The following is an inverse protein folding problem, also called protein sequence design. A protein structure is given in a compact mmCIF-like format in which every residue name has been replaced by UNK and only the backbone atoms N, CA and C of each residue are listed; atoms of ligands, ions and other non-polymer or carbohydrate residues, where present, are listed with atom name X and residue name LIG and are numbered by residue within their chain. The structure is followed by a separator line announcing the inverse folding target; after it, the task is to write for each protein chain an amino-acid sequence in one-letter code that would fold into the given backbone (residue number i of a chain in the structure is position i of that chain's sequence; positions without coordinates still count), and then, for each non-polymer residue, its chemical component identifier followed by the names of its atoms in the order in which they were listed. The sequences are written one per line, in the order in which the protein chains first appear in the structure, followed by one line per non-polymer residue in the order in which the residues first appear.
data_IF_594264016033
#
_entry.id   IF_594264016033
#
_cell.length_a   1.000
_cell.length_b   1.000
_cell.length_c   1.000
_cell.angle_alpha   90.00
_cell.angle_beta   90.00
_cell.angle_gamma   90.00
#
_symmetry.space_group_name_H-M   'P 1'
#
loop_
_entity.id
_entity.type
_entity.pdbx_description
1 polymer ?
#
# COMPACT_ATOMS: atom_id res chain seq x y z
N UNK A 1 27.67 19.84 -18.80
CA UNK A 1 26.84 19.64 -17.67
C UNK A 1 25.94 20.65 -17.68
N UNK A 2 24.65 20.91 -18.03
CA UNK A 2 23.43 22.04 -18.00
C UNK A 2 23.41 22.36 -15.78
N UNK A 3 23.58 23.74 -15.67
CA UNK A 3 23.19 23.36 -14.35
C UNK A 3 22.09 22.57 -13.49
N UNK A 4 22.22 22.52 -12.41
CA UNK A 4 21.28 21.95 -11.93
C UNK A 4 19.93 22.87 -11.82
N UNK A 5 18.67 22.75 -12.36
CA UNK A 5 17.79 22.85 -12.41
C UNK A 5 17.07 23.66 -11.33
N UNK A 6 16.95 24.85 -10.92
CA UNK A 6 16.53 25.09 -9.69
C UNK A 6 14.99 24.51 -9.06
N UNK A 7 15.32 23.36 -8.17
CA UNK A 7 13.76 22.95 -7.72
C UNK A 7 12.87 24.16 -7.56
N UNK A 8 11.21 24.11 -8.14
CA UNK A 8 10.24 24.89 -7.62
C UNK A 8 9.79 25.18 -6.55
N UNK A 9 9.66 26.01 -6.19
CA UNK A 9 8.84 26.17 -5.19
C UNK A 9 7.18 25.93 -4.61
N UNK A 10 6.57 25.79 -6.43
CA UNK A 10 5.46 25.05 -5.24
C UNK A 10 5.52 24.50 -7.66
N UNK A 11 3.88 23.58 -6.70
CA UNK A 11 3.97 22.39 -7.85
C UNK A 11 2.35 22.27 -7.41
N UNK A 12 1.72 21.20 -8.47
CA UNK A 12 0.11 20.60 -8.41
C UNK A 12 0.14 19.41 -7.65
N UNK A 13 -0.67 19.39 -7.08
CA UNK A 13 -1.28 18.86 -6.05
C UNK A 13 -2.32 18.38 -5.88
N UNK A 14 -3.21 17.39 -5.77
CA UNK A 14 -4.53 16.78 -5.40
C UNK A 14 -4.34 16.92 -4.12
N UNK A 15 -5.37 18.22 -3.41
CA UNK A 15 -5.79 18.24 -1.78
C UNK A 15 -7.37 17.89 -1.72
N UNK A 16 -7.56 17.55 -0.25
CA UNK A 16 -8.47 17.25 0.32
C UNK A 16 -9.09 18.73 0.77
N UNK A 17 -10.21 18.86 0.46
CA UNK A 17 -10.76 19.95 0.58
C UNK A 17 -11.76 20.26 1.69
N UNK A 18 -12.41 18.28 2.20
CA UNK A 18 -13.51 18.16 3.26
C UNK A 18 -14.06 16.67 2.31
N UNK A 19 -15.10 15.64 3.43
CA UNK A 19 -15.61 14.28 3.33
C UNK A 19 -15.69 14.43 1.96
N UNK A 20 -14.84 13.38 1.74
CA UNK A 20 -14.85 12.80 0.10
C UNK A 20 -14.67 13.56 -1.10
N UNK A 21 -14.10 14.44 -0.64
CA UNK A 21 -13.73 15.57 -1.92
C UNK A 21 -12.55 15.93 -2.00
N UNK A 22 -11.98 15.93 -2.88
CA UNK A 22 -10.54 16.88 -3.56
C UNK A 22 -10.45 17.37 -4.45
N UNK A 23 -9.58 18.37 -5.00
CA UNK A 23 -9.40 19.05 -5.82
C UNK A 23 -7.99 19.45 -5.99
N UNK A 24 -7.66 19.86 -7.43
CA UNK A 24 -6.32 19.94 -8.23
C UNK A 24 -5.80 21.49 -7.46
N UNK A 25 -4.84 21.11 -6.65
CA UNK A 25 -4.13 23.29 -6.29
C UNK A 25 -3.13 22.97 -7.48
N UNK A 26 -3.17 23.80 -8.01
CA UNK A 26 -2.01 24.82 -9.14
C UNK A 26 -1.01 25.02 -8.32
N UNK A 27 -0.52 25.50 -7.28
CA UNK A 27 0.17 26.50 -6.96
C UNK A 27 0.57 25.92 -5.21
N UNK A 28 0.67 24.59 -5.18
CA UNK A 28 0.75 24.03 -3.48
C UNK A 28 2.48 24.12 -3.38
N UNK A 29 2.53 24.50 -2.09
CA UNK A 29 4.26 24.48 -1.93
C UNK A 29 4.94 22.99 -2.14
N UNK A 30 6.04 22.88 -2.76
CA UNK A 30 6.87 21.79 -2.77
C UNK A 30 7.45 21.34 -1.31
N UNK A 31 7.39 19.88 -0.90
CA UNK A 31 7.60 19.45 0.58
C UNK A 31 9.32 19.77 0.05
N UNK A 32 9.73 19.97 1.67
CA UNK A 32 11.01 20.09 1.85
C UNK A 32 11.69 18.79 2.53
N UNK A 33 12.64 18.27 2.16
CA UNK A 33 12.87 16.71 2.78
C UNK A 33 13.53 16.93 3.88
N UNK A 34 13.20 16.04 4.64
CA UNK A 34 14.16 16.13 5.99
C UNK A 34 15.55 15.20 5.90
N UNK A 35 16.22 15.71 6.82
CA UNK A 35 17.74 15.40 6.81
C UNK A 35 17.64 13.45 6.10
N UNK A 36 16.78 12.87 6.30
CA UNK A 36 17.10 11.48 5.74
C UNK A 36 15.83 10.84 4.94
N UNK A 37 15.54 12.01 4.28
CA UNK A 37 14.38 11.70 3.39
C UNK A 37 14.80 12.15 1.49
N UNK A 38 14.22 11.49 0.65
CA UNK A 38 14.17 11.74 -0.60
C UNK A 38 13.37 12.80 -1.32
N UNK A 39 13.71 13.89 -1.78
CA UNK A 39 12.85 14.52 -2.79
C UNK A 39 12.63 13.51 -3.99
N UNK A 40 11.68 13.24 -4.65
CA UNK A 40 11.10 12.74 -5.92
C UNK A 40 10.06 13.66 -6.45
N UNK A 41 11.01 13.45 -8.05
CA UNK A 41 9.77 13.92 -8.83
C UNK A 41 8.78 12.71 -9.36
N UNK A 42 7.56 13.23 -9.32
CA UNK A 42 6.58 12.17 -9.13
C UNK A 42 6.70 11.89 -11.09
N UNK A 43 6.64 10.72 -11.46
CA UNK A 43 6.08 10.18 -12.72
C UNK A 43 4.59 9.36 -12.78
N UNK A 44 4.56 8.42 -11.79
CA UNK A 44 3.11 8.35 -12.42
C UNK A 44 2.58 7.53 -10.79
N UNK A 45 1.45 7.31 -10.57
CA UNK A 45 0.62 7.18 -9.32
C UNK A 45 -0.30 6.24 -9.24
N UNK A 46 -0.84 5.31 -7.83
CA UNK A 46 -2.09 4.63 -8.55
C UNK A 46 -2.99 4.93 -7.27
N UNK A 47 -3.75 4.54 -7.71
CA UNK A 47 -5.14 4.68 -6.59
C UNK A 47 -4.88 3.41 -5.17
N UNK A 48 -5.65 3.66 -4.10
CA UNK A 48 -6.22 3.04 -3.40
C UNK A 48 -7.15 3.37 -2.81
N UNK A 49 -7.84 1.79 -1.77
CA UNK A 49 -9.13 1.83 -1.15
C UNK A 49 -8.81 2.81 0.39
N UNK A 50 -7.52 3.19 0.35
CA UNK A 50 -7.24 3.63 1.61
C UNK A 50 -7.18 5.19 1.49
N UNK A 51 -6.72 5.67 -0.17
CA UNK A 51 -7.00 7.46 -0.47
C UNK A 51 -8.44 7.39 -0.33
N UNK A 52 -9.44 6.86 -0.49
CA UNK A 52 -10.78 7.21 -0.73
C UNK A 52 -11.06 7.32 0.76
N UNK A 53 -11.07 5.89 1.10
CA UNK A 53 -11.51 5.96 2.69
C UNK A 53 -11.02 6.67 3.75
N UNK A 54 -9.38 7.66 3.93
CA UNK A 54 -8.68 8.52 4.74
C UNK A 54 -9.75 9.62 4.26
N UNK A 55 -9.88 10.19 3.20
CA UNK A 55 -10.45 11.60 2.64
C UNK A 55 -12.05 11.20 2.93
N UNK A 56 -12.80 10.09 2.84
CA UNK A 56 -13.95 9.77 3.48
C UNK A 56 -14.04 9.84 5.38
N UNK A 57 -13.00 9.33 5.99
CA UNK A 57 -13.33 9.40 7.01
C UNK A 57 -12.54 10.24 8.02
N UNK A 58 -11.81 10.91 7.42
CA UNK A 58 -10.06 11.22 8.26
C UNK A 58 -9.92 12.49 7.10
N UNK A 59 -10.99 13.36 6.63
CA UNK A 59 -10.80 14.54 5.88
C UNK A 59 -9.97 15.45 6.64
N UNK A 60 -8.66 15.49 6.22
CA UNK A 60 -7.87 16.79 6.15
C UNK A 60 -7.47 18.02 5.30
N UNK A 61 -8.83 19.49 5.86
CA UNK A 61 -8.68 19.87 4.29
C UNK A 61 -6.70 20.54 4.05
N UNK A 62 -6.56 21.11 3.30
CA UNK A 62 -5.61 21.06 2.42
C UNK A 62 -4.14 20.26 2.48
N UNK A 63 -4.30 19.24 2.81
CA UNK A 63 -3.39 18.09 3.17
C UNK A 63 -3.86 17.63 1.64
N UNK A 64 -2.27 17.00 1.19
CA UNK A 64 -2.09 16.36 -0.06
C UNK A 64 -2.36 14.89 0.17
N UNK A 65 -3.23 14.38 -1.20
CA UNK A 65 -3.71 13.31 -1.23
C UNK A 65 -2.74 12.17 -1.57
N UNK A 66 -3.24 10.75 -1.37
CA UNK A 66 -2.57 9.68 -2.02
C UNK A 66 -1.07 9.01 -1.49
N UNK A 67 -1.47 7.78 -1.54
CA UNK A 67 -0.58 7.19 -0.94
C UNK A 67 0.93 6.18 -2.05
N UNK A 68 0.61 6.05 -2.91
CA UNK A 68 1.17 5.21 -4.21
C UNK A 68 2.12 6.25 -4.70
N UNK A 69 3.13 6.19 -5.19
CA UNK A 69 3.89 6.76 -6.35
C UNK A 69 5.29 6.39 -6.58
N UNK A 70 5.59 6.47 -7.99
CA UNK A 70 7.00 6.04 -8.23
C UNK A 70 7.49 7.21 -9.49
N UNK A 71 9.21 7.40 -9.56
CA UNK A 71 9.30 8.96 -9.90
C UNK A 71 10.66 8.63 -9.74
N UNK A 72 11.60 10.06 -9.97
CA UNK A 72 13.15 9.96 -9.68
C UNK A 72 13.19 10.95 -8.70
N UNK A 73 14.34 10.54 -7.92
CA UNK A 73 15.38 11.23 -7.04
C UNK A 73 15.62 12.50 -7.53
N UNK A 74 15.36 13.65 -6.79
CA UNK A 74 15.66 15.14 -7.35
C UNK A 74 16.70 16.23 -6.45
N UNK A 75 16.14 15.54 -5.31
CA UNK A 75 17.56 15.72 -3.88
C UNK A 75 17.35 14.80 -2.70
N UNK A 76 18.28 15.04 -2.10
CA UNK A 76 18.78 13.94 -1.06
C UNK A 76 18.39 14.80 0.39
N UNK A 77 18.66 13.90 1.45
CA UNK A 77 18.51 14.88 2.71
C UNK A 77 20.14 14.72 3.16
N UNK A 78 20.45 15.96 4.26
CA UNK A 78 21.57 15.62 4.44
C UNK A 78 22.30 14.34 5.25
N UNK A 79 21.48 13.52 5.63
CA UNK A 79 21.81 12.14 6.63
C UNK A 79 21.69 11.09 5.33
N UNK A 80 21.26 11.21 4.39
CA UNK A 80 21.11 10.14 3.35
C UNK A 80 22.41 9.69 2.75
N UNK A 81 22.64 8.32 2.75
CA UNK A 81 24.22 8.24 2.44
C UNK A 81 24.23 7.96 0.57
N UNK A 82 25.02 9.30 0.29
CA UNK A 82 25.01 9.49 -0.95
C UNK A 82 25.77 8.40 -1.89
N UNK A 83 26.15 7.74 -1.33
CA UNK A 83 26.84 6.00 -1.96
C UNK A 83 25.91 4.99 -2.43
N UNK A 84 24.71 4.97 -1.20
CA UNK A 84 23.42 4.43 -1.92
C UNK A 84 22.56 4.97 -2.91
N UNK A 85 22.49 6.21 -2.37
CA UNK A 85 20.84 7.30 -3.02
C UNK A 85 21.76 8.42 -4.04
N UNK A 86 21.59 8.87 -5.22
CA UNK A 86 21.76 9.55 -6.33
C UNK A 86 20.82 10.57 -6.90
N UNK A 87 20.79 11.59 -6.70
CA UNK A 87 20.13 12.58 -8.03
C UNK A 87 19.61 11.67 -9.49
N UNK A 88 18.67 11.39 -10.12
CA UNK A 88 18.67 10.44 -10.99
C UNK A 88 18.28 9.15 -10.80
N UNK A 89 17.93 8.67 -9.69
CA UNK A 89 17.64 7.05 -9.47
C UNK A 89 16.07 7.22 -9.54
N UNK A 90 15.46 6.06 -10.10
CA UNK A 90 14.45 5.71 -10.30
C UNK A 90 14.01 4.76 -9.08
N UNK A 91 12.51 5.29 -8.11
CA UNK A 91 12.13 4.85 -7.29
C UNK A 91 10.40 4.35 -6.97
N UNK A 92 10.95 3.77 -6.00
CA UNK A 92 9.00 3.70 -5.80
C UNK A 92 8.67 3.38 -4.66
N UNK A 93 7.58 4.62 -4.18
CA UNK A 93 7.51 4.70 -2.90
C UNK A 93 5.36 4.57 -2.29
N UNK A 94 5.55 3.92 -0.87
CA UNK A 94 4.32 4.15 -0.74
C UNK A 94 4.50 5.69 0.69
N UNK A 95 3.67 6.50 0.47
CA UNK A 95 4.17 7.50 1.66
C UNK A 95 2.45 7.92 2.42
N UNK A 96 2.53 8.97 3.48
CA UNK A 96 1.15 8.60 4.12
C UNK A 96 0.30 10.28 3.45
N UNK A 97 -0.05 9.75 2.86
CA UNK A 97 -1.14 10.97 2.02
C UNK A 97 -2.16 11.39 3.24
N UNK A 98 -2.92 11.94 2.90
CA UNK A 98 -4.17 13.11 3.77
C UNK A 98 -3.65 12.72 5.15
N UNK A 99 -2.07 13.49 5.64
CA UNK A 99 -1.40 13.50 6.53
C UNK A 99 -2.09 15.24 7.23
N UNK A 100 -2.42 14.89 8.48
CA UNK A 100 -2.67 16.08 9.44
C UNK A 100 -1.67 16.83 9.86
N UNK A 101 -0.29 15.64 10.28
CA UNK A 101 0.73 16.35 10.47
C UNK A 101 1.82 16.65 9.36
N UNK A 102 1.88 16.56 8.05
CA UNK A 102 2.25 16.61 7.22
C UNK A 102 1.43 17.34 5.86
N UNK A 103 1.38 18.24 5.98
CA UNK A 103 0.00 18.69 5.03
C UNK A 103 0.31 18.81 3.47
N UNK A 104 1.62 19.32 3.28
CA UNK A 104 2.34 19.14 2.20
C UNK A 104 2.48 17.93 1.15
N UNK A 105 2.64 16.84 1.90
CA UNK A 105 3.40 15.88 1.36
C UNK A 105 2.47 14.91 0.81
N UNK A 106 2.41 14.15 0.03
CA UNK A 106 1.62 13.27 0.03
C UNK A 106 1.53 12.49 -1.71
N UNK A 107 1.22 11.26 -2.12
CA UNK A 107 1.73 10.93 -3.22
C UNK A 107 1.01 11.62 -4.39
N UNK A 108 -0.03 11.86 -4.51
CA UNK A 108 -0.92 12.46 -5.54
C UNK A 108 -0.11 14.01 -5.60
N UNK A 109 0.58 14.41 -6.22
CA UNK A 109 1.47 15.71 -6.12
C UNK A 109 2.57 15.30 -7.22
N UNK A 110 2.97 16.30 -7.94
CA UNK A 110 4.09 16.34 -8.84
C UNK A 110 5.86 16.43 -8.21
N UNK A 111 5.72 16.07 -6.70
CA UNK A 111 6.81 16.59 -6.06
C UNK A 111 5.99 15.52 -4.85
N UNK A 112 6.68 14.81 -4.30
CA UNK A 112 6.79 14.13 -3.12
C UNK A 112 8.07 13.54 -2.22
N UNK A 113 7.98 13.36 -0.76
CA UNK A 113 9.32 13.18 -0.28
C UNK A 113 9.06 11.95 0.54
N UNK A 114 9.67 10.93 0.66
CA UNK A 114 10.11 9.35 1.25
C UNK A 114 10.81 9.91 2.12
N UNK A 115 11.12 8.84 3.55
CA UNK A 115 12.46 8.36 4.11
C UNK A 115 13.04 7.42 3.14
N UNK A 116 14.34 7.57 3.28
CA UNK A 116 15.19 6.81 2.07
C UNK A 116 15.49 5.23 2.46
N UNK A 117 14.81 5.02 3.74
CA UNK A 117 14.77 3.30 3.87
C UNK A 117 13.16 3.05 3.93
N UNK A 118 12.38 3.71 3.31
CA UNK A 118 11.20 3.26 2.92
C UNK A 118 11.06 3.70 1.28
N UNK A 119 11.88 3.62 0.69
CA UNK A 119 11.55 3.82 -0.70
C UNK A 119 12.56 2.38 -1.39
N UNK A 120 11.52 2.01 -2.72
CA UNK A 120 12.57 1.00 -3.10
C UNK A 120 13.32 0.99 -4.47
N UNK A 121 13.98 1.10 -5.08
CA UNK A 121 14.89 0.93 -6.49
C UNK A 121 13.95 0.69 -7.11
N UNK A 122 13.59 0.82 -8.35
CA UNK A 122 12.94 0.21 -9.69
C UNK A 122 13.98 -0.38 -10.81
N UNK A 123 13.66 -1.86 -10.57
CA UNK A 123 14.37 -2.41 -11.62
C UNK A 123 14.69 -2.30 -13.12
N UNK A 124 15.71 -2.28 -13.53
CA UNK A 124 15.83 -1.74 -14.96
C UNK A 124 14.43 -2.36 -16.03
N UNK A 125 14.17 -3.59 -15.79
CA UNK A 125 12.67 -4.18 -15.96
C UNK A 125 11.32 -3.58 -15.80
N UNK A 126 11.45 -3.12 -15.05
CA UNK A 126 10.24 -2.62 -14.55
C UNK A 126 9.98 -0.96 -14.83
N UNK A 127 8.73 -0.66 -15.74
CA UNK A 127 8.29 1.09 -16.36
C UNK A 127 8.03 1.44 -14.81
N UNK A 128 8.01 2.43 -14.89
CA UNK A 128 7.54 3.82 -14.02
C UNK A 128 5.42 3.38 -13.41
N UNK A 129 4.93 2.88 -14.22
CA UNK A 129 3.74 3.13 -14.37
C UNK A 129 3.26 1.96 -13.63
N UNK A 130 3.82 0.39 -13.76
CA UNK A 130 3.90 -0.86 -13.32
C UNK A 130 4.91 -0.22 -11.55
N UNK A 131 5.65 0.25 -11.29
CA UNK A 131 6.15 0.50 -10.29
C UNK A 131 5.03 1.13 -9.15
N UNK A 132 4.50 2.36 -9.59
CA UNK A 132 3.88 3.15 -9.07
C UNK A 132 2.40 2.03 -8.74
N UNK A 133 2.22 0.91 -8.81
CA UNK A 133 1.33 -0.04 -8.61
C UNK A 133 1.48 -0.51 -7.27
N UNK A 134 2.60 -0.85 -6.69
CA UNK A 134 3.58 -1.81 -5.84
C UNK A 134 3.18 -1.60 -4.48
N UNK A 135 3.35 -0.10 -4.10
CA UNK A 135 3.78 -0.06 -2.87
C UNK A 135 3.42 -0.26 -1.67
N UNK A 136 1.88 0.24 -1.84
CA UNK A 136 1.13 0.01 -0.52
C UNK A 136 1.08 -1.58 -0.51
N UNK A 137 0.71 -2.40 -1.60
CA UNK A 137 1.06 -3.89 -1.34
C UNK A 137 2.13 -4.66 -0.73
N UNK A 138 3.23 -3.92 -1.12
CA UNK A 138 4.50 -4.28 -0.80
C UNK A 138 4.24 -4.15 0.93
N UNK A 139 4.06 -3.11 1.17
CA UNK A 139 4.31 -2.67 2.64
C UNK A 139 3.07 -3.28 3.39
N UNK A 140 1.87 -3.60 3.03
CA UNK A 140 0.90 -3.87 3.30
C UNK A 140 1.74 -5.88 3.80
N UNK A 141 1.61 -6.42 2.58
CA UNK A 141 2.04 -8.06 2.81
C UNK A 141 3.19 -7.59 4.22
N UNK A 142 4.77 -6.54 3.72
CA UNK A 142 5.46 -6.93 4.96
C UNK A 142 4.78 -7.27 6.71
N UNK A 143 4.04 -5.73 6.80
CA UNK A 143 3.86 -5.99 8.20
C UNK A 143 2.58 -6.88 8.56
N UNK A 144 1.62 -7.28 7.55
CA UNK A 144 0.87 -8.46 8.33
C UNK A 144 1.22 -9.58 8.57
N UNK A 145 2.46 -10.02 7.53
CA UNK A 145 3.22 -11.31 7.40
C UNK A 145 3.99 -11.34 8.74
N UNK A 146 5.19 -10.72 8.85
CA UNK A 146 5.87 -10.69 10.41
C UNK A 146 5.57 -10.00 11.52
N UNK A 147 5.03 -8.71 11.13
CA UNK A 147 4.66 -7.77 12.27
C UNK A 147 3.23 -8.63 13.02
N UNK A 148 2.60 -8.56 12.44
CA UNK A 148 1.45 -8.98 13.18
C UNK A 148 0.65 -10.42 12.74
N UNK A 149 1.10 -11.09 12.22
CA UNK A 149 0.88 -12.40 11.91
C UNK A 149 2.00 -13.21 12.78
N UNK A 150 3.21 -13.01 13.28
CA UNK A 150 4.75 -13.29 13.36
C UNK A 150 5.25 -14.26 12.89
N UNK A 151 4.82 -14.39 11.34
CA UNK A 151 5.86 -15.62 10.50
C UNK A 151 7.11 -14.83 10.79
N UNK A 152 8.14 -16.13 11.20
CA UNK A 152 9.59 -15.56 10.33
C UNK A 152 9.69 -15.08 9.57
N UNK A 153 10.73 -13.68 9.01
CA UNK A 153 11.33 -13.16 8.65
C UNK A 153 12.34 -14.03 7.77
N UNK A 154 12.70 -14.30 6.90
CA UNK A 154 13.37 -15.52 5.81
C UNK A 154 14.75 -14.38 5.67
N UNK A 155 15.61 -15.58 6.78
CA UNK A 155 17.31 -14.46 6.60
C UNK A 155 17.82 -14.97 5.10
N UNK A 156 17.62 -15.53 3.88
CA UNK A 156 18.05 -15.50 2.45
C UNK A 156 16.50 -16.31 1.41
N UNK A 157 16.25 -15.12 0.75
CA UNK A 157 14.80 -16.26 -0.38
C UNK A 157 15.62 -16.67 -1.64
N UNK A 158 15.05 -18.20 -0.77
CA UNK A 158 14.77 -19.51 -2.24
C UNK A 158 13.38 -19.41 -2.46
N UNK A 159 12.48 -18.82 -3.01
CA UNK A 159 11.64 -18.44 -3.50
C UNK A 159 10.51 -17.26 -3.66
N UNK A 160 10.03 -17.06 -4.58
CA UNK A 160 9.19 -16.04 -5.21
C UNK A 160 8.18 -15.53 -4.04
N UNK A 161 7.92 -14.07 -4.24
CA UNK A 161 7.17 -13.61 -3.18
C UNK A 161 5.73 -13.19 -4.33
N UNK A 162 4.83 -13.80 -4.85
CA UNK A 162 3.39 -13.08 -5.45
C UNK A 162 2.42 -11.96 -4.56
N UNK A 163 3.36 -10.81 -4.67
CA UNK A 163 2.16 -10.00 -3.79
C UNK A 163 0.33 -9.90 -4.45
N UNK A 164 -0.45 -10.28 -3.94
CA UNK A 164 -1.81 -10.26 -4.17
C UNK A 164 -2.15 -9.11 -3.35
N UNK A 165 -2.50 -7.53 -3.03
CA UNK A 165 -3.25 -6.37 -2.72
C UNK A 165 -4.22 -6.60 -3.55
N UNK A 166 -5.50 -7.52 -2.76
CA UNK A 166 -6.79 -6.83 -3.47
C UNK A 166 -8.08 -7.66 -2.33
N UNK A 167 -8.32 -7.14 -1.62
CA UNK A 167 -9.90 -6.59 -1.50
C UNK A 167 -10.35 -7.14 -2.36
N UNK A 168 -11.64 -8.45 -2.72
CA UNK A 168 -12.01 -8.85 -3.60
C UNK A 168 -12.17 -9.92 -4.07
N UNK A 169 -12.20 -11.21 -3.72
CA UNK A 169 -12.14 -12.69 -4.45
C UNK A 169 -13.71 -12.47 -5.05
N UNK A 170 -14.41 -11.56 -5.80
CA UNK A 170 -15.57 -11.38 -6.59
C UNK A 170 -15.04 -11.99 -7.94
N UNK A 171 -15.54 -13.31 -7.96
CA UNK A 171 -16.23 -13.69 -9.54
C UNK A 171 -15.42 -14.03 -10.14
N UNK A 172 -14.76 -15.43 -10.96
CA UNK A 172 -14.44 -15.48 -12.55
C UNK A 172 -14.61 -16.91 -12.68
N UNK A 173 -16.12 -17.08 -13.13
CA UNK A 173 -16.41 -18.00 -13.85
C UNK A 173 -15.41 -18.59 -14.71
N UNK A 174 -14.74 -19.75 -15.32
CA UNK A 174 -14.35 -20.28 -16.35
C UNK A 174 -13.27 -19.57 -17.25
N UNK A 175 -12.48 -18.59 -16.47
CA UNK A 175 -10.86 -18.64 -16.64
C UNK A 175 -10.13 -19.18 -15.56
N UNK A 176 -8.76 -19.85 -16.05
CA UNK A 176 -7.70 -20.33 -14.89
C UNK A 176 -7.96 -19.39 -13.66
N UNK A 177 -8.27 -19.79 -12.57
CA UNK A 177 -8.50 -18.66 -11.50
C UNK A 177 -7.52 -17.53 -10.73
N UNK A 178 -6.74 -16.92 -11.25
CA UNK A 178 -6.55 -15.91 -11.20
C UNK A 178 -5.86 -15.86 -9.38
N UNK A 179 -6.04 -16.59 -8.59
CA UNK A 179 -5.17 -16.88 -7.65
C UNK A 179 -4.79 -17.90 -7.35
N UNK A 180 -5.03 -18.79 -8.28
CA UNK A 180 -3.97 -20.11 -8.15
C UNK A 180 -2.37 -19.76 -8.77
N UNK A 181 -2.76 -18.65 -9.59
CA UNK A 181 -1.42 -18.19 -10.79
C UNK A 181 -0.84 -17.43 -9.97
N UNK A 182 -0.85 -16.71 -8.40
CA UNK A 182 -0.60 -16.20 -7.57
C UNK A 182 -0.25 -16.74 -6.47
N UNK A 183 -0.60 -18.28 -6.38
CA UNK A 183 0.55 -18.78 -5.56
C UNK A 183 -0.77 -19.53 -4.52
N UNK A 184 -1.88 -19.47 -4.84
CA UNK A 184 -3.04 -19.87 -3.72
C UNK A 184 -2.65 -21.81 -4.31
N UNK A 185 -2.84 -22.40 -2.73
CA UNK A 185 -2.75 -23.91 -3.20
C UNK A 185 -4.26 -24.34 -3.32
N UNK A 186 -5.16 -23.58 -3.10
CA UNK A 186 -6.60 -23.78 -3.44
C UNK A 186 -7.17 -22.41 -3.36
N UNK A 187 -8.55 -22.32 -4.11
CA UNK A 187 -9.17 -21.09 -3.71
C UNK A 187 -10.73 -21.95 -3.79
N UNK A 188 -11.29 -20.70 -2.85
CA UNK A 188 -13.27 -21.23 -1.92
C UNK A 188 -13.65 -20.24 -2.89
N UNK A 189 -14.95 -20.21 -3.00
CA UNK A 189 -16.10 -19.29 -3.09
C UNK A 189 -16.47 -18.88 -1.92
N UNK A 190 -16.26 -17.45 -1.54
CA UNK A 190 -16.87 -17.13 -0.65
C UNK A 190 -18.46 -16.72 -0.08
N UNK A 191 -18.90 -16.79 -1.35
CA UNK A 191 -20.36 -16.87 -1.55
C UNK A 191 -20.97 -18.15 -0.70
N UNK A 192 -19.96 -19.34 -1.24
CA UNK A 192 -20.39 -20.81 -0.46
C UNK A 192 -21.15 -20.38 1.27
N UNK A 193 -22.26 -20.75 1.59
CA UNK A 193 -22.13 -20.85 3.26
C UNK A 193 -21.20 -21.68 3.79
N UNK A 194 -20.70 -23.04 3.24
CA UNK A 194 -19.89 -24.47 3.46
C UNK A 194 -18.25 -23.74 3.29
N UNK A 195 -18.22 -22.04 2.98
CA UNK A 195 -16.62 -21.65 2.32
C UNK A 195 -15.77 -22.11 3.79
N UNK A 196 -15.71 -21.14 4.87
CA UNK A 196 -15.22 -21.27 5.75
C UNK A 196 -15.06 -22.90 6.28
N UNK A 197 -15.88 -23.76 6.85
CA UNK A 197 -15.94 -25.36 6.99
C UNK A 197 -15.48 -26.03 5.88
N UNK A 198 -15.06 -25.54 4.65
CA UNK A 198 -14.55 -26.01 3.55
C UNK A 198 -12.93 -25.92 3.75
N UNK A 199 -12.66 -24.35 4.34
CA UNK A 199 -11.15 -24.13 4.43
C UNK A 199 -10.61 -24.99 5.48
N UNK A 200 -11.33 -25.31 6.56
CA UNK A 200 -11.12 -26.00 7.77
C UNK A 200 -10.64 -27.49 7.24
N UNK A 201 -11.89 -28.26 6.46
CA UNK A 201 -11.81 -29.84 6.23
C UNK A 201 -10.63 -30.13 5.24
N UNK A 202 -10.21 -29.18 4.44
CA UNK A 202 -9.36 -28.93 2.91
C UNK A 202 -7.44 -28.82 4.11
N UNK A 203 -7.69 -27.89 5.25
CA UNK A 203 -6.47 -27.82 5.75
C UNK A 203 -6.44 -28.47 7.10
N UNK A 204 -7.43 -29.74 7.30
CA UNK A 204 -7.66 -30.79 8.19
C UNK A 204 -7.14 -30.25 9.54
N UNK A 205 -8.43 -28.88 9.74
CA UNK A 205 -7.98 -28.08 11.12
C UNK A 205 -6.37 -27.31 11.65
N UNK A 206 -5.92 -27.05 10.86
CA UNK A 206 -4.52 -26.70 10.85
C UNK A 206 -4.21 -25.60 10.53
N UNK A 207 -5.20 -25.28 10.15
CA UNK A 207 -5.60 -23.26 10.11
C UNK A 207 -4.83 -22.68 10.76
N UNK A 208 -3.54 -21.74 11.59
CA UNK A 208 -3.45 -21.16 12.59
C UNK A 208 -3.34 -19.59 12.54
N UNK A 209 -3.21 -19.32 11.00
CA UNK A 209 -3.20 -17.76 10.64
C UNK A 209 -4.01 -17.38 9.31
N UNK A 210 -4.90 -16.46 9.43
CA UNK A 210 -5.88 -15.82 8.43
C UNK A 210 -6.05 -14.66 8.52
N UNK A 211 -5.52 -13.61 6.98
CA UNK A 211 -5.37 -12.72 6.78
C UNK A 211 -6.89 -12.24 6.52
N UNK A 212 -7.36 -11.26 6.53
CA UNK A 212 -8.66 -10.84 6.16
C UNK A 212 -8.98 -9.62 5.31
N UNK A 213 -8.55 -9.67 4.08
CA UNK A 213 -8.61 -8.68 2.82
C UNK A 213 -9.97 -7.91 2.60
N UNK A 214 -10.91 -8.34 3.33
CA UNK A 214 -12.31 -7.68 3.27
C UNK A 214 -12.45 -7.19 4.51
N UNK A 215 -12.25 -7.47 5.83
CA UNK A 215 -12.66 -6.93 7.12
C UNK A 215 -14.46 -6.40 7.46
N UNK A 216 -15.00 -7.03 6.76
CA UNK A 216 -16.44 -7.04 6.90
C UNK A 216 -16.36 -8.14 8.31
N UNK A 217 -18.39 -8.34 8.55
CA UNK A 217 -18.96 -9.14 9.54
C UNK A 217 -18.40 -10.32 8.60
N UNK A 218 -18.84 -10.66 7.68
CA UNK A 218 -19.09 -12.15 6.98
C UNK A 218 -17.49 -12.87 6.52
N UNK A 219 -16.70 -12.12 6.28
CA UNK A 219 -15.38 -12.33 6.05
C UNK A 219 -14.98 -13.06 7.29
N UNK A 220 -14.68 -12.13 8.49
CA UNK A 220 -14.81 -12.33 9.79
C UNK A 220 -15.14 -13.76 10.28
N UNK A 221 -16.51 -13.56 10.04
CA UNK A 221 -17.58 -14.86 10.21
C UNK A 221 -16.64 -16.39 9.40
N UNK A 222 -15.88 -16.17 8.11
CA UNK A 222 -15.78 -17.03 7.43
C UNK A 222 -13.88 -17.74 7.70
N UNK A 223 -13.64 -16.74 8.05
CA UNK A 223 -12.36 -16.76 8.82
C UNK A 223 -12.04 -17.63 9.64
N UNK A 224 -12.94 -17.36 10.81
CA UNK A 224 -13.50 -17.56 12.13
C UNK A 224 -13.52 -19.02 12.40
N UNK A 225 -14.36 -19.56 11.07
CA UNK A 225 -15.04 -20.90 10.71
C UNK A 225 -13.85 -21.88 10.21
N UNK A 226 -13.00 -21.51 9.43
CA UNK A 226 -11.57 -22.02 8.76
C UNK A 226 -10.79 -22.06 9.55
N UNK A 227 -10.49 -20.99 10.37
CA UNK A 227 -9.35 -21.29 11.72
C UNK A 227 -9.45 -22.58 12.69
N UNK A 228 -8.09 -23.36 12.51
CA UNK A 228 -8.53 -24.73 13.45
C UNK A 228 -8.55 -24.81 14.78
N UNK A 229 -9.06 -25.31 15.67
CA UNK A 229 -10.08 -25.49 17.03
C UNK A 229 -8.65 -25.12 17.81
N UNK A 230 -7.40 -25.03 17.47
CA UNK A 230 -6.48 -24.88 18.43
C UNK A 230 -6.30 -23.38 18.47
N UNK A 231 -6.87 -22.67 17.41
CA UNK A 231 -6.82 -20.98 17.54
C UNK A 231 -6.10 -20.62 16.67
N UNK A 232 -5.10 -19.45 16.46
CA UNK A 232 -4.40 -18.76 16.05
C UNK A 232 -4.34 -17.74 15.97
N UNK A 233 -3.94 -16.51 15.14
CA UNK A 233 -4.02 -15.14 14.65
C UNK A 233 -4.95 -14.89 13.55
N UNK A 234 -6.16 -13.95 13.68
CA UNK A 234 -6.97 -13.16 12.87
C UNK A 234 -6.16 -11.80 12.82
N UNK A 235 -6.01 -11.41 11.55
CA UNK A 235 -5.44 -9.87 11.19
C UNK A 235 -6.17 -9.70 9.85
N UNK A 236 -6.78 -8.50 9.90
CA UNK A 236 -7.55 -7.74 9.02
C UNK A 236 -7.15 -7.07 8.76
N UNK A 237 -7.02 -6.00 7.15
CA UNK A 237 -6.56 -4.33 6.71
C UNK A 237 -7.58 -3.77 7.05
N UNK A 238 -8.41 -3.79 7.90
CA UNK A 238 -8.82 -2.65 8.14
C UNK A 238 -9.83 -2.74 9.72
N UNK A 239 -10.24 -1.78 10.40
CA UNK A 239 -10.52 -2.03 11.99
C UNK A 239 -11.98 -2.98 11.75
N UNK A 240 -12.29 -4.14 12.49
CA UNK A 240 -13.71 -4.81 12.53
C UNK A 240 -14.29 -5.01 13.31
N UNK A 241 -15.52 -5.57 13.54
CA UNK A 241 -16.54 -5.31 14.38
C UNK A 241 -15.84 -6.29 15.52
N UNK A 242 -15.43 -5.88 17.04
CA UNK A 242 -15.41 -6.74 18.00
C UNK A 242 -16.56 -7.61 18.40
N UNK A 243 -17.86 -7.50 18.13
CA UNK A 243 -18.52 -8.46 18.27
C UNK A 243 -18.79 -9.66 17.46
N UNK A 244 -17.68 -9.90 16.03
CA UNK A 244 -17.41 -10.90 15.65
C UNK A 244 -16.51 -11.98 16.50
N UNK A 245 -15.27 -11.23 17.46
CA UNK A 245 -14.67 -11.84 17.54
C UNK A 245 -14.95 -12.84 18.77
N UNK A 246 -15.70 -14.52 18.49
CA UNK A 246 -16.24 -14.97 19.41
C UNK A 246 -15.50 -16.40 19.95
N UNK A 247 -14.34 -16.55 19.94
CA UNK A 247 -13.20 -17.03 20.28
C UNK A 247 -11.96 -16.77 20.89
N UNK A 248 -12.05 -16.79 22.06
CA UNK A 248 -10.26 -16.66 22.64
C UNK A 248 -9.31 -16.85 22.61
N UNK A 249 -8.88 -18.28 21.65
CA UNK A 249 -8.12 -19.20 21.10
C UNK A 249 -7.27 -18.54 19.83
N UNK A 250 -8.30 -17.20 19.51
CA UNK A 250 -7.93 -16.70 18.22
C UNK A 250 -7.50 -15.39 18.17
N UNK A 251 -6.35 -14.82 18.98
CA UNK A 251 -6.07 -13.25 18.65
C UNK A 251 -5.84 -12.51 17.37
N UNK A 252 -7.27 -11.38 17.72
CA UNK A 252 -7.60 -10.70 16.41
C UNK A 252 -6.52 -9.50 16.50
N UNK A 253 -6.43 -9.04 15.24
CA UNK A 253 -5.12 -7.38 15.01
C UNK A 253 -6.37 -7.00 13.76
N UNK A 254 -5.70 -5.61 13.39
CA UNK A 254 -5.64 -5.06 11.99
C UNK A 254 -4.42 -4.12 12.11
N UNK A 255 -4.07 -4.58 10.43
CA UNK A 255 -2.81 -3.32 10.01
C UNK A 255 -3.19 -1.91 9.71
N UNK A 256 -2.52 -0.86 10.14
CA UNK A 256 -2.39 0.34 9.61
C UNK A 256 -0.96 0.64 9.05
N UNK A 257 -1.19 0.46 7.68
CA UNK A 257 0.27 0.60 7.08
C UNK A 257 1.00 2.02 6.92
N UNK A 258 0.46 2.93 7.84
CA UNK A 258 1.30 4.26 8.00
C UNK A 258 1.75 4.02 9.10
N UNK A 259 1.65 2.80 10.35
CA UNK A 259 2.61 3.07 11.65
C UNK A 259 3.82 2.61 10.72
N UNK A 260 4.27 2.38 9.78
CA UNK A 260 5.74 1.69 9.47
C UNK A 260 6.38 3.03 9.39
N UNK A 261 6.00 4.42 9.49
CA UNK A 261 6.65 5.75 9.40
C UNK A 261 7.60 5.84 10.88
N UNK A 262 6.81 4.89 11.82
CA UNK A 262 7.19 5.21 13.20
C UNK A 262 6.82 6.26 13.90
N UNK A 263 6.41 6.77 13.42
CA UNK A 263 5.37 8.41 13.76
C UNK A 263 3.53 7.91 14.16
N UNK A 264 3.39 9.31 14.98
CA UNK A 264 1.99 9.31 15.27
C UNK A 264 1.17 9.06 14.22
N UNK A 265 -0.23 8.64 13.98
CA UNK A 265 -1.70 8.53 12.71
C UNK A 265 -2.39 9.22 13.24
N UNK A 266 -2.19 10.70 12.93
CA UNK A 266 -3.40 11.63 13.76
C UNK A 266 -5.20 11.80 13.10
N UNK A 267 -4.96 10.63 12.32
CA UNK A 267 -6.60 10.37 11.93
C UNK A 267 -7.51 10.42 12.87
N UNK A 268 -8.72 10.43 11.86
CA UNK A 268 -9.87 10.14 13.14
C UNK A 268 -10.01 9.03 13.78
N UNK A 269 -10.80 8.66 14.95
CA UNK A 269 -11.11 7.46 15.75
C UNK A 269 -11.50 6.32 14.64
N UNK A 270 -11.47 5.29 14.57
CA UNK A 270 -10.43 4.47 15.06
C UNK A 270 -8.96 4.57 14.93
N UNK A 271 -9.03 5.30 13.56
CA UNK A 271 -7.73 5.38 13.01
C UNK A 271 -6.66 5.98 13.53
N UNK A 272 -6.86 6.77 14.77
CA UNK A 272 -5.50 7.52 15.56
C UNK A 272 -4.70 6.02 16.08
N UNK A 273 -3.57 6.47 15.95
CA UNK A 273 -2.19 5.64 16.80
C UNK A 273 -1.33 6.21 17.27
N UNK A 274 -1.11 5.57 18.14
CA UNK A 274 0.44 6.23 18.74
C UNK A 274 1.69 5.51 17.61
N UNK A 275 2.78 6.37 17.45
CA UNK A 275 3.87 5.60 16.84
C UNK A 275 4.32 4.42 16.97
N UNK A 276 4.56 3.70 16.56
CA UNK A 276 5.27 2.01 16.30
C UNK A 276 6.40 1.75 16.05
N UNK A 277 7.61 1.49 16.91
CA UNK A 277 8.90 1.32 16.79
C UNK A 277 9.01 0.22 16.09
N UNK A 278 8.24 -1.22 16.70
CA UNK A 278 8.50 -2.06 16.24
C UNK A 278 7.86 -2.78 14.57
N UNK A 279 6.82 -1.78 14.59
CA UNK A 279 6.38 -1.37 12.58
C UNK A 279 7.19 -1.06 12.11
N UNK A 280 7.46 0.19 12.41
CA UNK A 280 8.66 0.83 11.67
C UNK A 280 10.19 -0.28 11.48
N UNK A 281 10.89 -0.79 12.47
CA UNK A 281 11.78 -2.18 12.31
C UNK A 281 11.54 -3.07 11.45
N UNK A 282 10.16 -3.31 11.53
CA UNK A 282 9.91 -4.43 10.79
C UNK A 282 9.20 -4.14 9.41
N UNK A 283 9.56 -3.05 8.92
CA UNK A 283 9.27 -2.42 7.86
C UNK A 283 10.55 -1.99 7.45
N UNK A 284 11.39 -1.86 8.03
CA UNK A 284 12.87 -1.72 7.44
C UNK A 284 13.65 -2.84 6.76
N UNK A 285 13.48 -3.96 7.73
CA UNK A 285 13.76 -4.99 7.47
C UNK A 285 13.26 -5.53 6.21
N UNK A 286 12.02 -5.26 6.07
CA UNK A 286 11.17 -5.96 5.23
C UNK A 286 11.65 -4.87 3.59
N UNK A 287 11.72 -4.12 3.79
CA UNK A 287 12.05 -3.53 2.80
C UNK A 287 13.40 -3.62 1.93
N UNK A 288 14.52 -4.11 2.69
CA UNK A 288 15.83 -4.51 2.08
C UNK A 288 15.23 -5.94 1.45
N UNK A 289 14.33 -7.17 1.96
CA UNK A 289 14.34 -8.82 1.59
C UNK A 289 13.32 -8.23 0.09
N UNK A 290 12.55 -7.13 0.46
CA UNK A 290 11.41 -6.71 -0.89
C UNK A 290 12.22 -6.39 -2.14
N UNK A 291 13.31 -5.16 -2.02
CA UNK A 291 14.05 -4.93 -2.81
C UNK A 291 14.86 -6.16 -3.58
N UNK A 292 15.04 -7.35 -2.95
CA UNK A 292 16.11 -8.79 -3.32
C UNK A 292 14.99 -9.16 -4.54
N UNK A 293 13.85 -9.61 -4.04
CA UNK A 293 12.57 -10.44 -4.49
C UNK A 293 12.36 -9.49 -5.62
N UNK A 294 11.91 -7.93 -6.03
CA UNK A 294 12.03 -7.12 -7.16
C UNK A 294 13.21 -7.36 -8.12
N UNK A 295 14.74 -7.03 -7.45
CA UNK A 295 15.97 -7.59 -8.40
C UNK A 295 15.92 -8.49 -9.13
N UNK A 296 15.58 -9.63 -8.45
CA UNK A 296 14.70 -10.84 -8.95
C UNK A 296 14.32 -11.31 -9.56
N UNK A 297 13.04 -10.41 -10.04
CA UNK A 297 11.60 -10.54 -10.60
C UNK A 297 10.70 -11.81 -10.28
N UNK A 298 11.02 -11.38 -8.79
CA UNK A 298 9.87 -12.73 -8.04
C UNK A 298 8.54 -11.96 -7.78
N UNK A 299 8.87 -10.24 -7.84
CA UNK A 299 7.55 -9.79 -7.73
C UNK A 299 6.70 -9.83 -9.00
N UNK A 300 5.57 -10.19 -9.10
CA UNK A 300 4.63 -9.99 -10.36
C UNK A 300 3.49 -9.30 -9.82
N UNK A 301 3.87 -7.71 -10.37
CA UNK A 301 2.52 -7.05 -10.23
C UNK A 301 1.17 -7.45 -10.89
N UNK A 302 -0.01 -7.25 -9.92
CA UNK A 302 -1.38 -6.79 -10.22
C UNK A 302 -1.95 -6.28 -12.16
N UNK A 303 -2.58 -6.94 -13.08
CA UNK A 303 -3.12 -5.68 -14.12
C UNK A 303 -3.42 -4.57 -13.41
N UNK A 304 -2.96 -3.87 -14.79
CA UNK A 304 -3.05 -2.24 -14.84
C UNK A 304 -3.65 -1.57 -15.77
N UNK A 305 -4.66 -0.91 -15.34
CA UNK A 305 -5.41 0.13 -15.90
C UNK A 305 -4.39 1.09 -15.91
N UNK A 306 -4.23 1.98 -16.91
CA UNK A 306 -3.52 3.03 -17.01
C UNK A 306 -4.22 3.95 -17.74
N UNK A 307 -4.12 5.14 -16.82
CA UNK A 307 -4.99 5.96 -17.79
C UNK A 307 -4.31 7.68 -18.09
N UNK A 308 -4.77 8.38 -18.95
CA UNK A 308 -4.28 9.57 -19.06
C UNK A 308 -5.47 10.63 -18.31
N UNK A 309 -4.66 11.76 -17.74
CA UNK A 309 -5.10 13.20 -17.64
C UNK A 309 -4.63 13.84 -16.27
N UNK A 310 -3.70 12.93 -16.02
CA UNK A 310 -2.66 13.50 -14.93
C UNK A 310 -3.55 13.51 -13.17
N UNK A 311 -3.16 14.28 -12.26
CA UNK A 311 -4.13 14.80 -11.24
C UNK A 311 -5.49 15.26 -11.20
N UNK A 312 -5.68 15.55 -12.58
CA UNK A 312 -7.01 15.98 -12.82
C UNK A 312 -8.11 15.30 -13.16
N UNK A 313 -7.69 13.69 -13.90
CA UNK A 313 -8.24 12.29 -13.77
C UNK A 313 -8.15 11.64 -12.43
N UNK A 314 -7.69 11.53 -11.02
CA UNK A 314 -7.36 11.16 -10.47
C UNK A 314 -8.86 11.40 -9.27
N UNK A 315 -9.28 12.35 -9.18
CA UNK A 315 -10.65 12.64 -8.48
C UNK A 315 -11.80 11.68 -8.98
N UNK A 316 -11.86 11.55 -10.19
CA UNK A 316 -13.00 10.36 -10.72
C UNK A 316 -12.24 9.09 -10.57
N UNK A 317 -11.53 8.34 -10.78
CA UNK A 317 -10.53 7.39 -10.71
C UNK A 317 -11.28 6.75 -9.20
N UNK A 318 -10.69 7.54 -7.92
CA UNK A 318 -11.03 7.65 -6.52
C UNK A 318 -12.63 7.10 -6.66
N UNK A 319 -13.68 8.30 -7.16
CA UNK A 319 -15.19 7.82 -7.03
C UNK A 319 -15.10 6.64 -7.80
N UNK A 320 -14.35 5.70 -8.84
CA UNK A 320 -14.93 4.51 -9.16
C UNK A 320 -14.03 3.38 -8.35
N UNK A 321 -13.08 3.37 -7.83
CA UNK A 321 -12.31 2.45 -6.47
C UNK A 321 -13.39 2.61 -5.65
N UNK A 322 -13.84 3.87 -5.10
CA UNK A 322 -15.11 3.90 -3.74
C UNK A 322 -16.72 3.08 -4.21
N UNK A 323 -16.86 2.91 -5.71
CA UNK A 323 -17.64 2.37 -6.17
C UNK A 323 -17.57 0.82 -6.55
N UNK A 324 -16.35 0.56 -6.00
CA UNK A 324 -15.92 -1.11 -6.27
C UNK A 324 -16.01 -0.99 -7.97
N UNK A 325 -15.72 -0.54 -8.74
CA UNK A 325 -16.12 -0.25 -10.38
C UNK A 325 -14.78 -1.09 -10.90
N UNK A 326 -13.77 -0.71 -9.96
CA UNK A 326 -11.90 -1.21 -10.50
C UNK A 326 -12.19 -2.59 -10.01
N UNK A 327 -12.02 -3.53 -10.91
CA UNK A 327 -12.04 -4.88 -10.06
C UNK A 327 -11.05 -6.06 -10.69
N UNK A 328 -9.91 -6.58 -10.33
CA UNK A 328 -8.89 -7.42 -10.57
C UNK A 328 -7.72 -7.09 -11.06
N UNK A 329 -7.69 -5.37 -11.21
CA UNK A 329 -6.52 -4.64 -11.54
C UNK A 329 -6.34 -3.17 -11.32
N UNK A 330 -4.70 -2.74 -11.10
CA UNK A 330 -4.88 -1.37 -10.12
C UNK A 330 -4.48 -0.31 -11.00
N UNK A 331 -5.34 1.22 -11.13
CA UNK A 331 -5.88 2.13 -11.76
C UNK A 331 -4.70 3.02 -11.52
N UNK A 332 -3.71 3.64 -12.57
CA UNK A 332 -2.68 4.20 -12.67
C UNK A 332 -2.41 5.52 -13.40
N UNK A 333 -1.73 6.22 -13.26
CA UNK A 333 -1.83 7.63 -13.87
C UNK A 333 -0.72 8.45 -14.09
N UNK A 334 -0.28 8.39 -14.98
CA UNK A 334 0.60 9.38 -15.78
C UNK A 334 0.90 10.61 -14.82
N UNK A 335 1.52 11.47 -14.42
CA UNK A 335 1.47 12.79 -13.97
C UNK A 335 2.47 13.81 -14.72
N UNK A 336 4.07 13.51 -14.41
CA UNK A 336 4.80 14.23 -15.62
C UNK A 336 5.53 13.27 -16.69
N UNK A 337 5.37 13.63 -17.91
CA UNK A 337 6.67 12.91 -18.81
C UNK A 337 8.01 13.29 -18.01
N UNK A 338 8.52 12.13 -17.44
CA UNK A 338 10.01 12.02 -16.66
C UNK A 338 10.87 11.50 -18.07
N UNK A 339 11.60 12.15 -18.89
CA UNK A 339 12.53 11.70 -19.97
C UNK A 339 13.69 10.99 -18.93
N UNK A 340 13.82 9.20 -19.05
CA UNK A 340 14.73 8.62 -18.41
C UNK A 340 16.06 8.69 -19.41
#
# INVERSE_FOLDING_TARGET
MTAPESLPTTHKALKVSGPGHVYVSEDASVPSPDRSELLVRVACISINQVDCKSADLSPTPGATSGTDFSGVVVALGSDVDAEAWHVGDRIMAGIFGNNPLRRDNGAFAEYAVVPARLAWRIPASMDLATAASLPAALATVGLSLFQYMKMTMPDNTAGALQLSSNTDSAGASNVANPATYLGAAATFDYRSPSCGADILSYTQGALTLALDCISDSDSMTTCYKALGPAGGRYVALDPFPLRGHTRRSVEPDWVCCYTQFGHDVAWAPPFDLDARVDDRNCAEAWYVLAQRLLDEGLVVPQPLEVRRGGLAGVGEGMQEVRRGLIKGRKLVYSVAEIAV
#
